data_IF_956894166732
#
_entry.id   IF_956894166732
#
_cell.length_a   1.000
_cell.length_b   1.000
_cell.length_c   1.000
_cell.angle_alpha   90.00
_cell.angle_beta   90.00
_cell.angle_gamma   90.00
#
_symmetry.space_group_name_H-M   'P 1'
#
loop_
_entity.id
_entity.type
_entity.pdbx_description
1 polymer ?
#
# COMPACT_ATOMS: atom_id res chain seq x y z
N UNK A 1 -17.68 22.02 6.11
CA UNK A 1 -17.61 21.74 4.94
C UNK A 1 -16.04 21.19 4.10
N UNK A 2 -15.37 20.40 5.15
CA UNK A 2 -14.26 19.15 4.76
C UNK A 2 -15.14 18.33 4.31
N UNK A 3 -16.04 17.83 4.72
CA UNK A 3 -17.05 16.28 3.81
C UNK A 3 -17.35 16.57 2.74
N UNK A 4 -17.28 18.37 2.14
CA UNK A 4 -17.94 18.57 0.52
C UNK A 4 -16.81 18.26 -0.40
N UNK A 5 -15.51 18.75 0.01
CA UNK A 5 -14.05 18.89 -0.04
C UNK A 5 -14.16 17.27 -0.61
N UNK A 6 -13.62 16.49 0.48
CA UNK A 6 -13.73 14.63 0.15
C UNK A 6 -14.75 14.65 -1.06
N UNK A 7 -15.95 14.95 -1.00
CA UNK A 7 -16.86 14.35 -1.88
C UNK A 7 -16.35 14.64 -3.18
N UNK A 8 -15.54 15.87 -3.59
CA UNK A 8 -16.09 16.84 -4.83
C UNK A 8 -14.20 15.61 -5.46
N UNK A 9 -13.26 15.86 -4.53
CA UNK A 9 -12.29 15.32 -4.80
C UNK A 9 -11.74 13.54 -4.92
N UNK A 10 -13.09 12.96 -4.25
CA UNK A 10 -13.18 11.30 -4.45
C UNK A 10 -14.34 10.99 -5.64
N UNK A 11 -15.19 12.21 -6.31
CA UNK A 11 -16.13 11.96 -7.31
C UNK A 11 -15.10 12.58 -8.54
N UNK A 12 -13.69 12.95 -8.66
CA UNK A 12 -13.51 13.43 -9.38
C UNK A 12 -12.24 12.51 -9.78
N UNK A 13 -11.36 11.83 -8.59
CA UNK A 13 -10.52 10.76 -8.79
C UNK A 13 -10.94 9.31 -9.05
N UNK A 14 -12.28 9.23 -8.70
CA UNK A 14 -13.26 8.13 -8.84
C UNK A 14 -13.04 7.60 -10.51
N UNK A 15 -13.49 9.14 -11.12
CA UNK A 15 -13.92 8.75 -12.31
C UNK A 15 -13.08 8.53 -13.44
N UNK A 16 -11.90 8.75 -12.95
CA UNK A 16 -10.43 8.40 -13.22
C UNK A 16 -9.99 6.67 -13.07
N UNK A 17 -9.74 6.28 -11.97
CA UNK A 17 -9.10 5.31 -11.12
C UNK A 17 -10.31 4.12 -11.37
N UNK A 18 -11.83 4.36 -10.86
CA UNK A 18 -12.85 2.94 -10.90
C UNK A 18 -13.00 2.57 -12.35
N UNK A 19 -12.76 3.18 -13.34
CA UNK A 19 -12.92 2.17 -14.81
C UNK A 19 -11.69 0.89 -15.24
N UNK A 20 -10.69 1.83 -14.79
CA UNK A 20 -9.48 1.00 -14.63
C UNK A 20 -9.19 -0.48 -13.42
N UNK A 21 -10.10 -0.24 -12.20
CA UNK A 21 -10.35 -1.07 -11.55
C UNK A 21 -11.28 -1.97 -12.08
N UNK A 22 -12.62 -1.86 -12.31
CA UNK A 22 -13.43 -2.63 -13.19
C UNK A 22 -12.74 -3.55 -14.01
N UNK A 23 -11.82 -2.73 -14.70
CA UNK A 23 -11.35 -3.30 -16.16
C UNK A 23 -10.07 -4.71 -15.71
N UNK A 24 -9.32 -4.17 -14.99
CA UNK A 24 -8.46 -5.24 -14.45
C UNK A 24 -9.82 -6.48 -13.25
N UNK A 25 -10.62 -6.30 -12.87
CA UNK A 25 -11.15 -7.49 -12.40
C UNK A 25 -12.26 -8.38 -13.07
N UNK A 26 -13.00 -7.38 -14.47
CA UNK A 26 -13.19 -7.93 -15.58
C UNK A 26 -11.96 -8.68 -16.60
N UNK A 27 -10.78 -8.38 -16.74
CA UNK A 27 -9.87 -9.86 -16.97
C UNK A 27 -9.43 -10.88 -16.30
N UNK A 28 -9.65 -10.40 -14.47
CA UNK A 28 -9.15 -11.42 -13.54
C UNK A 28 -10.49 -12.90 -13.76
N UNK A 29 -11.63 -12.37 -13.72
CA UNK A 29 -12.90 -12.86 -14.28
C UNK A 29 -12.82 -13.62 -15.48
N UNK A 30 -12.77 -13.03 -16.73
CA UNK A 30 -12.54 -13.60 -17.92
C UNK A 30 -11.40 -14.40 -18.18
N UNK A 31 -9.86 -14.45 -17.30
CA UNK A 31 -9.13 -15.53 -17.10
C UNK A 31 -9.06 -16.51 -16.25
N UNK A 32 -10.18 -16.31 -15.21
CA UNK A 32 -10.51 -17.54 -14.22
C UNK A 32 -11.50 -18.48 -14.98
N UNK A 33 -12.51 -17.51 -16.02
CA UNK A 33 -12.87 -18.32 -16.36
C UNK A 33 -12.80 -19.40 -17.67
N UNK A 34 -11.51 -18.82 -18.96
CA UNK A 34 -11.43 -19.08 -19.97
C UNK A 34 -9.66 -19.78 -19.53
N UNK A 35 -9.91 -20.46 -18.40
CA UNK A 35 -9.25 -21.67 -17.87
C UNK A 35 -7.29 -21.52 -18.27
N UNK A 36 -7.43 -20.24 -18.09
CA UNK A 36 -6.14 -19.69 -18.10
C UNK A 36 -5.44 -19.47 -16.70
N UNK A 37 -6.28 -19.28 -15.72
CA UNK A 37 -6.22 -20.01 -14.64
C UNK A 37 -5.96 -21.08 -14.09
N UNK A 38 -6.53 -21.85 -14.30
CA UNK A 38 -6.52 -23.40 -14.54
C UNK A 38 -5.47 -24.61 -14.94
N UNK A 39 -4.15 -23.11 -15.59
CA UNK A 39 -3.12 -24.34 -16.53
C UNK A 39 -2.07 -24.63 -15.31
N UNK A 40 -2.55 -24.64 -13.56
CA UNK A 40 -1.85 -25.17 -12.28
C UNK A 40 -2.27 -26.50 -12.46
N UNK A 41 -3.30 -26.75 -12.77
CA UNK A 41 -4.16 -28.27 -12.28
C UNK A 41 -4.28 -29.37 -13.59
N UNK A 42 -3.47 -29.23 -14.33
CA UNK A 42 -3.29 -30.67 -15.82
C UNK A 42 -4.64 -30.41 -16.41
N UNK A 43 -5.06 -28.90 -16.47
CA UNK A 43 -6.53 -29.23 -17.23
C UNK A 43 -6.07 -29.82 -19.03
N UNK A 44 -4.99 -28.39 -19.20
CA UNK A 44 -4.50 -28.73 -20.43
C UNK A 44 -3.57 -29.90 -20.56
N UNK A 45 -3.05 -30.78 -19.69
CA UNK A 45 -2.26 -31.93 -19.88
C UNK A 45 -3.56 -33.32 -20.48
N UNK A 46 -4.71 -32.92 -19.83
CA UNK A 46 -6.15 -33.70 -20.34
C UNK A 46 -6.30 -33.63 -22.01
N UNK A 47 -6.36 -32.36 -21.73
CA UNK A 47 -7.23 -31.95 -23.50
C UNK A 47 -5.64 -32.23 -25.11
N UNK A 48 -4.76 -32.42 -24.48
CA UNK A 48 -3.71 -32.79 -25.35
C UNK A 48 -2.41 -33.32 -25.16
N UNK A 49 -2.90 -34.93 -24.28
CA UNK A 49 -2.01 -35.56 -24.21
C UNK A 49 -1.15 -36.38 -25.40
N UNK A 50 -1.84 -36.30 -27.17
CA UNK A 50 -1.05 -36.93 -28.09
C UNK A 50 0.06 -35.60 -29.10
N UNK A 51 0.13 -34.49 -28.48
CA UNK A 51 1.27 -33.36 -28.93
C UNK A 51 1.69 -33.12 -28.31
N UNK A 52 3.43 -34.08 -28.28
CA UNK A 52 4.04 -33.69 -27.22
C UNK A 52 5.48 -32.43 -28.11
N UNK A 53 5.35 -31.92 -29.36
CA UNK A 53 5.58 -30.85 -29.89
C UNK A 53 4.68 -29.47 -29.36
N UNK A 54 3.68 -29.46 -28.59
CA UNK A 54 2.74 -28.45 -28.62
C UNK A 54 2.92 -27.92 -26.79
N UNK A 55 3.56 -29.13 -26.27
CA UNK A 55 3.52 -28.73 -25.07
C UNK A 55 4.81 -27.34 -24.66
N UNK A 56 5.95 -27.21 -25.08
CA UNK A 56 6.11 -26.37 -24.76
C UNK A 56 6.22 -24.66 -25.41
N UNK A 57 5.31 -25.10 -26.45
CA UNK A 57 4.89 -23.54 -26.70
C UNK A 57 3.85 -23.11 -25.87
N UNK A 58 2.97 -23.79 -25.31
CA UNK A 58 1.68 -23.41 -24.73
C UNK A 58 2.34 -23.43 -23.47
N UNK A 59 3.69 -23.85 -22.72
CA UNK A 59 4.18 -23.17 -21.57
C UNK A 59 4.76 -21.68 -21.45
N UNK A 60 5.46 -21.34 -22.64
CA UNK A 60 5.91 -20.53 -23.10
C UNK A 60 4.68 -19.20 -23.33
N UNK A 61 3.70 -19.78 -23.88
CA UNK A 61 2.32 -18.67 -23.96
C UNK A 61 1.39 -18.67 -22.09
N UNK A 62 1.96 -19.76 -21.23
CA UNK A 62 1.63 -19.56 -20.22
C UNK A 62 2.24 -18.79 -19.30
N UNK A 63 3.49 -18.49 -19.53
CA UNK A 63 4.39 -18.00 -18.79
C UNK A 63 4.62 -16.59 -18.87
N UNK A 64 4.17 -16.44 -20.23
CA UNK A 64 4.21 -14.78 -20.71
C UNK A 64 3.24 -14.33 -20.40
N UNK A 65 1.96 -14.90 -20.12
CA UNK A 65 0.39 -14.60 -19.78
C UNK A 65 0.58 -14.37 -18.16
N UNK A 66 0.80 -14.97 -17.26
CA UNK A 66 1.40 -14.73 -16.24
C UNK A 66 2.16 -13.01 -16.13
N UNK A 67 3.16 -13.04 -16.55
CA UNK A 67 3.89 -12.33 -16.45
C UNK A 67 3.41 -10.78 -16.92
N UNK A 68 2.51 -11.14 -18.07
CA UNK A 68 1.64 -9.77 -18.76
C UNK A 68 0.73 -9.42 -17.46
N UNK A 69 0.09 -10.64 -16.91
CA UNK A 69 -1.06 -10.11 -16.39
C UNK A 69 -0.48 -9.62 -14.77
N UNK A 70 0.53 -9.77 -14.17
CA UNK A 70 1.73 -9.25 -13.28
C UNK A 70 1.76 -7.87 -13.30
N UNK A 71 2.09 -7.39 -14.94
CA UNK A 71 2.66 -6.64 -15.78
C UNK A 71 1.25 -5.26 -15.74
N UNK A 72 -0.06 -5.79 -15.64
CA UNK A 72 -1.00 -5.58 -15.62
C UNK A 72 -1.50 -4.79 -14.31
N UNK A 73 -1.18 -5.50 -13.42
CA UNK A 73 -1.56 -5.30 -11.85
C UNK A 73 -0.62 -4.09 -11.51
N UNK A 74 0.91 -4.50 -11.63
CA UNK A 74 1.92 -3.33 -10.74
C UNK A 74 1.51 -1.80 -11.84
N UNK A 75 0.96 -2.14 -13.79
CA UNK A 75 0.82 -0.60 -14.05
C UNK A 75 -0.82 -0.13 -13.24
N UNK A 76 -1.45 -0.92 -12.92
CA UNK A 76 -2.67 -0.22 -12.08
C UNK A 76 -2.21 0.17 -11.01
N UNK A 77 -1.71 -0.53 -10.27
CA UNK A 77 -0.57 0.21 -8.98
C UNK A 77 0.15 1.73 -9.37
N UNK A 78 1.09 1.85 -10.39
CA UNK A 78 1.56 2.53 -10.75
C UNK A 78 0.71 3.71 -11.13
N UNK A 79 -0.17 3.30 -11.99
CA UNK A 79 -1.78 4.60 -12.79
C UNK A 79 -2.34 5.43 -11.24
N UNK A 80 -2.34 4.36 -10.06
CA UNK A 80 -3.04 4.78 -8.98
C UNK A 80 -2.30 6.16 -8.51
N UNK A 81 -0.64 5.39 -8.32
CA UNK A 81 0.25 6.80 -7.75
C UNK A 81 0.16 8.07 -8.41
N UNK A 82 0.31 7.73 -9.88
CA UNK A 82 0.31 8.89 -10.75
C UNK A 82 -0.71 9.95 -10.79
N UNK A 83 -2.10 8.81 -10.59
CA UNK A 83 -2.79 9.82 -10.72
C UNK A 83 -3.00 10.73 -9.36
N UNK A 84 -2.35 10.21 -8.18
CA UNK A 84 -2.38 10.82 -6.42
C UNK A 84 -1.71 11.82 -6.73
N UNK A 85 -0.03 11.60 -7.49
CA UNK A 85 0.23 13.24 -7.33
C UNK A 85 0.47 13.97 -8.40
N UNK A 86 -0.85 13.51 -9.71
CA UNK A 86 -0.66 14.53 -10.21
C UNK A 86 -1.95 15.47 -9.78
N UNK A 87 -2.89 15.24 -9.14
CA UNK A 87 -3.50 15.42 -8.31
C UNK A 87 -3.75 16.91 -7.47
N UNK A 88 -2.43 16.11 -6.95
CA UNK A 88 -1.84 17.03 -5.48
C UNK A 88 -0.84 18.32 -6.28
N UNK A 89 -0.26 17.82 -7.15
CA UNK A 89 0.89 18.58 -7.61
C UNK A 89 0.16 19.80 -8.63
N UNK A 90 -1.43 19.24 -9.57
CA UNK A 90 -2.15 19.96 -10.60
C UNK A 90 -2.55 20.85 -9.51
N UNK A 91 -3.42 20.37 -8.65
CA UNK A 91 -4.45 20.66 -7.39
C UNK A 91 -4.23 21.74 -6.62
N UNK A 92 -2.72 21.86 -6.19
CA UNK A 92 -2.47 23.24 -4.95
C UNK A 92 -1.17 23.59 -5.51
N UNK A 93 -0.34 22.95 -6.26
CA UNK A 93 0.56 23.44 -6.79
C UNK A 93 1.01 24.38 -8.07
N UNK A 94 -0.22 24.26 -9.11
CA UNK A 94 -0.15 24.62 -10.25
C UNK A 94 -1.22 25.97 -10.29
N UNK A 95 -1.79 26.21 -11.47
CA UNK A 95 -2.54 27.49 -11.44
C UNK A 95 -4.03 27.57 -10.64
N UNK A 96 -4.63 25.65 -11.03
CA UNK A 96 -5.85 25.29 -10.12
C UNK A 96 -5.69 25.37 -8.70
N UNK A 97 -4.78 25.32 -8.23
CA UNK A 97 -4.22 26.02 -6.72
C UNK A 97 -4.62 27.46 -6.47
N UNK A 98 -4.56 28.15 -7.07
CA UNK A 98 -4.60 29.63 -7.33
C UNK A 98 -6.25 29.60 -6.76
N UNK A 99 -7.19 28.75 -7.57
CA UNK A 99 -9.06 28.83 -7.46
C UNK A 99 -8.96 28.24 -5.66
N UNK A 100 -8.35 27.03 -5.66
CA UNK A 100 -8.30 26.17 -4.73
C UNK A 100 -7.99 26.86 -3.11
N UNK A 101 -7.05 28.04 -3.02
CA UNK A 101 -6.77 28.84 -2.35
C UNK A 101 -7.47 30.15 -1.58
N UNK A 102 -8.42 30.30 -2.92
CA UNK A 102 -9.26 31.24 -2.54
C UNK A 102 -10.65 31.08 -1.96
N UNK A 103 -11.11 29.96 -1.63
CA UNK A 103 -12.17 29.10 -1.33
C UNK A 103 -11.81 29.47 0.11
N UNK A 104 -13.01 29.88 1.19
CA UNK A 104 -12.90 30.17 2.37
C UNK A 104 -12.88 28.64 3.13
N UNK A 105 -11.76 28.15 2.98
CA UNK A 105 -11.16 26.64 4.22
C UNK A 105 -9.55 27.26 4.08
N UNK A 106 -8.92 26.49 5.42
CA UNK A 106 -7.87 26.39 5.91
C UNK A 106 -6.96 25.63 4.99
N UNK A 107 -5.88 25.84 4.60
CA UNK A 107 -4.84 25.18 3.63
C UNK A 107 -4.69 23.58 4.35
N UNK A 108 -4.87 23.57 5.72
CA UNK A 108 -4.87 22.05 6.29
C UNK A 108 -5.96 21.10 6.00
N UNK A 109 -6.73 21.61 5.85
CA UNK A 109 -8.71 21.23 5.42
C UNK A 109 -8.17 20.61 3.81
N UNK A 110 -7.24 21.35 2.98
CA UNK A 110 -7.13 21.19 1.78
C UNK A 110 -6.30 19.81 1.34
N UNK A 111 -5.22 20.11 2.19
CA UNK A 111 -4.03 18.56 2.21
C UNK A 111 -4.54 17.39 3.09
N UNK A 112 -5.52 17.64 3.82
CA UNK A 112 -6.40 16.19 4.92
C UNK A 112 -7.24 16.05 3.74
N UNK A 113 -8.02 16.47 2.83
CA UNK A 113 -9.49 16.43 2.40
C UNK A 113 -8.21 15.42 0.85
N UNK A 114 -7.34 15.83 0.24
CA UNK A 114 -6.55 15.38 -1.00
C UNK A 114 -6.18 14.06 -0.40
N UNK A 115 -5.13 13.86 1.35
CA UNK A 115 -4.21 13.08 1.67
C UNK A 115 -5.75 11.66 1.75
N UNK A 116 -6.58 12.10 2.37
CA UNK A 116 -7.51 11.06 3.26
C UNK A 116 -8.23 10.35 1.52
N UNK A 117 -8.72 11.05 0.44
CA UNK A 117 -9.18 10.43 -0.66
C UNK A 117 -7.99 9.86 -1.44
N UNK A 118 -6.88 10.28 -1.49
CA UNK A 118 -6.08 9.47 -2.26
C UNK A 118 -5.61 7.78 -1.08
N UNK A 119 -5.76 7.86 0.25
CA UNK A 119 -5.16 7.10 1.37
C UNK A 119 -6.71 5.90 0.78
N UNK A 120 -7.87 6.12 0.46
CA UNK A 120 -8.63 5.59 0.24
C UNK A 120 -8.98 4.80 -1.23
N UNK A 121 -8.63 5.59 -2.07
CA UNK A 121 -8.31 5.25 -3.32
C UNK A 121 -7.19 4.12 -3.49
N UNK A 122 -5.86 4.63 -2.74
CA UNK A 122 -4.70 3.49 -2.81
C UNK A 122 -5.11 2.50 -2.17
N UNK A 123 -5.88 2.06 -1.10
CA UNK A 123 -6.32 1.29 -0.55
C UNK A 123 -7.51 0.54 -1.15
N UNK A 124 -8.18 0.74 -1.91
CA UNK A 124 -9.26 0.64 -3.23
C UNK A 124 -8.21 -0.23 -4.36
N UNK A 125 -7.29 0.11 -4.66
CA UNK A 125 -5.71 -0.19 -5.47
C UNK A 125 -5.88 -1.44 -5.00
N UNK A 126 -4.92 -1.48 -3.48
CA UNK A 126 -4.93 -2.94 -2.93
C UNK A 126 -5.92 -4.16 -3.10
N UNK A 127 -7.12 -3.91 -2.62
CA UNK A 127 -8.34 -4.52 -2.29
C UNK A 127 -8.74 -5.32 -3.64
N UNK A 128 -8.32 -4.49 -4.78
CA UNK A 128 -8.88 -4.56 -6.13
C UNK A 128 -7.84 -5.60 -6.57
N UNK A 129 -6.37 -5.83 -7.03
CA UNK A 129 -5.39 -6.41 -6.72
C UNK A 129 -5.74 -7.65 -6.07
N UNK A 130 -6.27 -7.30 -4.54
CA UNK A 130 -5.97 -9.04 -4.14
C UNK A 130 -7.56 -9.52 -4.66
N UNK A 131 -8.41 -9.33 -4.48
CA UNK A 131 -9.42 -9.78 -5.30
C UNK A 131 -9.32 -10.29 -6.71
N UNK A 132 -8.81 -9.56 -7.27
CA UNK A 132 -8.05 -9.84 -8.47
C UNK A 132 -7.32 -10.87 -8.38
N UNK A 133 -6.15 -11.08 -7.53
CA UNK A 133 -5.58 -12.45 -7.75
C UNK A 133 -6.54 -13.69 -7.12
N UNK A 134 -6.96 -12.90 -5.95
CA UNK A 134 -7.90 -14.16 -5.07
C UNK A 134 -9.12 -14.76 -6.28
N UNK A 135 -9.60 -14.29 -7.32
CA UNK A 135 -10.77 -15.02 -8.48
C UNK A 135 -9.61 -15.81 -9.81
N UNK A 136 -8.46 -15.29 -9.77
CA UNK A 136 -7.54 -16.12 -10.54
C UNK A 136 -7.23 -17.53 -9.71
N UNK A 137 -7.16 -16.93 -8.68
CA UNK A 137 -6.81 -18.65 -7.57
C UNK A 137 -8.09 -19.56 -7.58
N UNK A 138 -8.95 -18.65 -7.66
CA UNK A 138 -10.30 -19.98 -7.82
C UNK A 138 -10.87 -20.29 -8.93
N UNK A 139 -9.75 -19.72 -9.78
CA UNK A 139 -10.09 -20.33 -11.35
C UNK A 139 -9.57 -21.44 -11.82
N UNK A 140 -7.78 -21.08 -10.89
CA UNK A 140 -6.63 -22.24 -11.05
C UNK A 140 -7.29 -23.60 -10.26
N UNK A 141 -7.76 -23.80 -9.03
CA UNK A 141 -7.49 -24.42 -8.24
C UNK A 141 -9.34 -25.18 -8.26
N UNK A 142 -10.19 -24.97 -8.94
CA UNK A 142 -11.57 -24.98 -8.76
C UNK A 142 -12.63 -24.24 -7.96
N UNK A 143 -13.77 -23.52 -7.98
CA UNK A 143 -14.34 -22.95 -7.27
C UNK A 143 -14.86 -23.84 -6.55
N UNK A 144 -15.50 -25.19 -6.60
CA UNK A 144 -16.41 -26.28 -5.41
C UNK A 144 -14.63 -26.90 -4.61
N UNK A 145 -13.34 -26.63 -4.50
CA UNK A 145 -12.21 -27.08 -4.03
C UNK A 145 -11.69 -25.95 -2.98
N UNK A 146 -11.93 -24.71 -3.52
CA UNK A 146 -11.62 -23.64 -3.02
C UNK A 146 -12.70 -23.24 -1.67
N UNK A 147 -14.26 -23.69 -2.20
CA UNK A 147 -15.08 -23.44 -1.23
C UNK A 147 -14.99 -24.57 -0.07
N UNK A 148 -15.02 -25.96 -0.62
CA UNK A 148 -14.45 -27.01 0.39
C UNK A 148 -13.37 -26.59 1.13
N UNK A 149 -12.35 -26.20 1.20
CA UNK A 149 -11.12 -25.63 1.13
C UNK A 149 -11.44 -25.11 3.05
N UNK A 150 -11.72 -23.67 2.25
CA UNK A 150 -12.54 -22.86 2.69
C UNK A 150 -13.52 -22.82 4.27
N UNK A 151 -14.75 -23.71 3.84
CA UNK A 151 -15.13 -24.59 4.52
C UNK A 151 -15.03 -25.81 5.75
N UNK A 152 -13.90 -25.97 5.10
CA UNK A 152 -13.35 -27.17 6.03
C UNK A 152 -13.05 -26.67 7.60
N UNK A 153 -14.01 -27.59 8.61
CA UNK A 153 -13.93 -27.34 9.73
C UNK A 153 -11.85 -27.67 10.20
N UNK A 154 -11.16 -28.41 9.62
CA UNK A 154 -9.93 -28.42 10.07
C UNK A 154 -9.00 -27.78 9.72
N UNK A 155 -8.98 -26.79 8.91
CA UNK A 155 -8.38 -25.41 8.80
C UNK A 155 -8.99 -24.64 9.37
N UNK A 156 -10.13 -24.07 9.80
CA UNK A 156 -10.15 -23.74 11.02
C UNK A 156 -10.07 -23.65 12.81
N UNK A 157 -10.11 -24.79 12.72
CA UNK A 157 -9.39 -25.61 13.72
C UNK A 157 -8.15 -25.71 14.19
N UNK A 158 -7.45 -25.69 13.22
CA UNK A 158 -5.91 -25.38 13.00
C UNK A 158 -5.16 -24.04 13.36
N UNK A 159 -6.22 -22.70 12.27
CA UNK A 159 -6.45 -21.31 12.42
C UNK A 159 -6.56 -21.13 13.88
N UNK A 160 -7.50 -21.29 14.56
CA UNK A 160 -8.27 -21.35 16.34
C UNK A 160 -6.83 -21.89 17.16
N UNK A 161 -6.69 -22.49 17.01
CA UNK A 161 -5.61 -23.43 17.39
C UNK A 161 -4.83 -22.93 17.40
N UNK A 162 -4.15 -22.58 16.87
CA UNK A 162 -2.58 -21.58 16.24
C UNK A 162 -2.74 -20.35 16.70
N UNK A 163 -3.71 -19.71 16.80
CA UNK A 163 -4.69 -18.36 17.74
C UNK A 163 -4.70 -17.85 19.00
N UNK A 164 -5.00 -19.60 19.64
CA UNK A 164 -5.95 -19.55 20.96
C UNK A 164 -4.50 -20.04 21.53
N UNK A 165 -2.89 -20.36 20.69
CA UNK A 165 -1.71 -20.27 21.29
C UNK A 165 -1.30 -18.76 22.03
N UNK A 166 -1.65 -17.90 21.07
CA UNK A 166 -1.26 -16.29 21.05
C UNK A 166 -1.86 -15.92 21.93
N UNK A 167 -2.54 -15.61 23.22
CA UNK A 167 -3.59 -15.15 24.15
C UNK A 167 -3.90 -13.78 23.67
N UNK A 168 -2.71 -12.70 23.24
CA UNK A 168 -3.14 -10.92 22.79
C UNK A 168 -3.09 -11.05 21.13
N UNK A 169 -3.76 -12.20 20.63
CA UNK A 169 -4.09 -12.26 18.91
C UNK A 169 -4.67 -11.37 18.71
N UNK A 170 -5.70 -10.51 19.22
CA UNK A 170 -7.25 -9.60 18.79
C UNK A 170 -6.48 -8.27 18.92
N UNK A 171 -5.41 -7.84 20.34
CA UNK A 171 -4.60 -6.93 20.03
C UNK A 171 -3.55 -6.81 19.17
N UNK A 172 -3.05 -7.74 18.78
CA UNK A 172 -1.83 -7.76 17.52
C UNK A 172 -2.58 -7.49 16.48
N UNK A 173 -3.67 -8.29 16.34
CA UNK A 173 -4.45 -7.80 14.91
C UNK A 173 -5.03 -5.98 14.93
N UNK A 174 -5.52 -5.38 15.60
CA UNK A 174 -5.60 -4.15 16.14
C UNK A 174 -4.74 -3.36 15.53
N UNK A 175 -3.27 -3.77 16.28
CA UNK A 175 -2.06 -2.84 16.10
C UNK A 175 -1.94 -3.07 14.42
N UNK A 176 -1.76 -4.05 14.09
CA UNK A 176 -1.17 -4.71 12.72
C UNK A 176 -2.42 -3.84 11.83
N UNK A 177 -3.63 -3.13 11.93
CA UNK A 177 -4.29 -2.58 11.23
C UNK A 177 -3.92 -1.01 11.15
N UNK A 178 -3.78 -0.64 12.57
CA UNK A 178 -2.94 0.59 12.55
C UNK A 178 -2.01 1.06 11.88
N UNK A 179 -1.28 -0.40 11.96
CA UNK A 179 0.16 -0.06 11.51
C UNK A 179 0.21 0.68 10.01
N UNK A 180 -0.93 -0.75 9.16
CA UNK A 180 -1.11 -0.19 7.91
C UNK A 180 -1.37 1.09 7.65
N UNK A 181 -2.37 1.71 8.19
CA UNK A 181 -3.14 2.83 8.00
C UNK A 181 -2.23 4.01 8.53
N UNK A 182 -1.39 4.20 9.28
CA UNK A 182 -0.79 5.06 9.86
C UNK A 182 0.54 4.95 8.95
N UNK A 183 1.04 3.99 8.01
CA UNK A 183 2.33 3.73 7.38
C UNK A 183 2.01 4.14 5.56
N UNK A 184 0.78 3.71 5.66
CA UNK A 184 0.08 4.18 4.22
C UNK A 184 0.12 5.54 4.25
N UNK A 185 -0.74 6.67 5.33
CA UNK A 185 -0.75 7.74 5.29
C UNK A 185 1.19 8.66 5.28
N UNK A 186 2.28 8.25 6.00
CA UNK A 186 3.37 8.43 5.75
C UNK A 186 3.88 8.54 4.47
N UNK A 187 3.67 7.21 3.98
CA UNK A 187 3.96 7.35 2.62
C UNK A 187 3.85 8.70 1.39
N UNK A 188 2.16 8.42 1.62
CA UNK A 188 1.37 9.50 1.13
C UNK A 188 2.27 11.54 1.38
N UNK A 189 1.97 11.17 2.98
CA UNK A 189 2.50 12.61 3.09
C UNK A 189 3.86 13.05 2.94
N UNK A 190 4.81 12.03 2.81
CA UNK A 190 6.14 11.90 2.26
C UNK A 190 6.18 12.54 0.94
N UNK A 191 5.28 12.06 -0.25
CA UNK A 191 5.84 12.38 -1.06
C UNK A 191 5.18 13.74 -1.83
N UNK A 192 3.53 14.15 -0.40
CA UNK A 192 3.37 15.93 -0.49
C UNK A 192 4.44 16.83 -0.20
N UNK A 193 5.02 16.20 0.95
CA UNK A 193 5.95 17.06 1.63
C UNK A 193 7.17 17.67 0.86
N UNK A 194 7.63 16.11 0.30
CA UNK A 194 8.87 16.41 -0.96
C UNK A 194 7.88 17.09 -2.27
N UNK A 195 7.55 17.16 -2.66
CA UNK A 195 6.12 17.86 -3.80
C UNK A 195 6.88 19.29 -3.60
N UNK A 196 6.27 19.77 -2.06
CA UNK A 196 5.89 21.04 -1.51
C UNK A 196 7.33 21.57 -1.66
N UNK A 197 8.17 20.51 -0.90
CA UNK A 197 9.60 21.18 -0.96
C UNK A 197 9.93 21.86 -2.43
N UNK A 198 10.26 20.68 -3.10
CA UNK A 198 10.18 20.58 -4.41
C UNK A 198 10.16 22.22 -5.11
N UNK A 199 8.61 22.75 -4.86
CA UNK A 199 8.06 23.06 -5.48
C UNK A 199 8.34 24.85 -5.18
N UNK A 200 9.12 25.21 -3.65
CA UNK A 200 9.95 26.33 -3.64
C UNK A 200 11.26 26.73 -4.32
N UNK A 201 12.01 25.77 -5.28
CA UNK A 201 12.45 25.90 -6.20
C UNK A 201 12.22 27.04 -7.38
N UNK A 202 12.77 28.04 -7.45
CA UNK A 202 12.91 28.99 -8.72
C UNK A 202 13.05 28.02 -10.37
N UNK A 203 13.41 27.03 -10.80
CA UNK A 203 13.91 26.51 -11.92
C UNK A 203 13.19 24.80 -11.26
N UNK A 204 13.21 24.32 -13.01
CA UNK A 204 13.06 22.70 -12.51
C UNK A 204 12.01 22.09 -11.37
N UNK A 205 10.83 22.99 -10.95
CA UNK A 205 10.10 22.52 -9.46
C UNK A 205 10.10 20.64 -9.66
N UNK A 206 9.24 20.36 -10.62
CA UNK A 206 9.17 18.53 -10.63
C UNK A 206 10.31 17.75 -10.58
N UNK A 207 11.52 18.24 -10.95
CA UNK A 207 12.80 16.99 -10.81
C UNK A 207 13.40 17.78 -9.49
N UNK A 208 13.19 18.78 -8.67
CA UNK A 208 13.72 18.87 -7.25
C UNK A 208 13.09 18.71 -6.31
N UNK A 209 11.25 18.13 -6.67
CA UNK A 209 10.76 17.48 -5.99
C UNK A 209 11.04 16.14 -5.90
N UNK A 210 11.29 15.81 -6.96
CA UNK A 210 12.43 13.89 -6.80
C UNK A 210 13.45 13.90 -5.88
N UNK A 211 14.24 15.14 -6.22
CA UNK A 211 15.37 15.08 -5.63
C UNK A 211 15.10 15.33 -4.12
N UNK A 212 14.09 16.16 -3.61
CA UNK A 212 13.77 16.32 -2.44
C UNK A 212 13.15 14.88 -1.51
N UNK A 213 12.80 14.09 -2.35
CA UNK A 213 12.31 13.07 -2.05
C UNK A 213 13.23 11.83 -2.02
N UNK A 214 14.17 11.84 -2.44
CA UNK A 214 15.03 11.04 -2.71
C UNK A 214 16.18 11.47 -1.50
N UNK A 215 16.23 12.83 -1.12
CA UNK A 215 17.50 13.10 -0.19
C UNK A 215 16.62 13.12 1.39
N UNK A 216 15.29 13.22 1.42
CA UNK A 216 14.63 12.61 2.82
C UNK A 216 14.55 11.50 3.00
N UNK A 217 14.30 10.71 1.65
CA UNK A 217 14.58 9.26 2.06
C UNK A 217 16.11 8.56 2.53
N UNK A 218 16.87 8.95 1.84
CA UNK A 218 18.53 8.60 2.70
C UNK A 218 18.62 9.53 4.07
N UNK A 219 18.25 10.69 4.21
CA UNK A 219 18.18 11.38 5.82
C UNK A 219 17.44 10.25 6.68
N UNK A 220 16.18 9.79 6.00
CA UNK A 220 15.64 9.02 7.27
C UNK A 220 16.47 7.72 7.03
N UNK A 221 16.74 7.24 6.09
CA UNK A 221 17.57 5.81 6.53
C UNK A 221 18.63 5.77 7.24
N UNK A 222 19.70 7.07 7.00
CA UNK A 222 21.00 7.19 7.13
C UNK A 222 20.49 7.43 9.29
N UNK A 223 19.57 8.20 9.49
CA UNK A 223 18.73 8.51 10.74
C UNK A 223 18.76 6.83 11.61
N UNK A 224 17.54 6.31 10.94
CA UNK A 224 17.07 5.11 10.97
C UNK A 224 18.64 3.76 11.59
N UNK A 225 19.54 3.39 10.42
CA UNK A 225 20.70 3.37 10.61
C UNK A 225 21.64 3.71 11.84
N UNK A 226 22.34 4.78 12.21
CA UNK A 226 22.35 5.46 13.14
C UNK A 226 21.78 4.97 14.64
N UNK A 227 20.37 5.28 14.49
CA UNK A 227 19.65 4.50 16.04
C UNK A 227 19.77 3.14 16.16
N UNK A 228 20.00 2.29 14.88
CA UNK A 228 20.01 1.32 15.57
C UNK A 228 21.64 0.75 15.88
N UNK A 229 22.14 1.34 15.17
CA UNK A 229 23.54 1.35 16.05
C UNK A 229 24.62 1.57 17.09
N UNK A 230 23.51 2.89 17.70
CA UNK A 230 23.67 3.47 19.13
C UNK A 230 22.76 2.05 20.04
N UNK A 231 21.64 2.26 19.90
CA UNK A 231 20.82 1.36 21.17
C UNK A 231 21.44 0.06 20.99
N UNK A 232 21.61 -0.72 19.59
CA UNK A 232 22.27 -1.95 19.50
C UNK A 232 23.54 -1.92 20.70
N UNK A 233 24.34 -0.89 20.95
CA UNK A 233 25.18 -0.79 21.72
C UNK A 233 25.02 -0.33 23.39
N UNK A 234 23.84 0.07 23.26
CA UNK A 234 23.30 0.53 24.99
C UNK A 234 23.09 -0.68 25.69
N UNK A 235 23.71 -0.56 27.13
CA UNK A 235 23.98 -1.97 27.91
C UNK A 235 22.05 -2.47 28.16
N UNK A 236 21.15 -1.52 28.79
CA UNK A 236 20.34 -2.09 29.00
C UNK A 236 19.40 -2.48 27.80
N UNK A 237 19.13 -1.69 26.28
CA UNK A 237 18.58 -2.49 25.47
C UNK A 237 19.30 -3.77 25.10
N UNK A 238 20.37 -4.15 25.00
CA UNK A 238 21.06 -5.26 25.41
C UNK A 238 20.45 -6.50 26.09
N UNK A 239 20.30 -6.19 27.45
CA UNK A 239 19.71 -6.81 28.29
C UNK A 239 18.36 -7.13 28.38
N UNK A 240 17.70 -5.66 27.78
CA UNK A 240 16.13 -6.16 27.79
C UNK A 240 15.47 -7.58 26.40
N UNK A 241 16.37 -7.35 25.25
CA UNK A 241 17.03 -8.35 24.31
C UNK A 241 17.05 -9.89 25.20
N UNK A 242 17.84 -9.48 25.53
CA UNK A 242 18.20 -11.07 26.76
C UNK A 242 17.13 -11.38 27.12
N UNK A 243 16.59 -10.47 28.14
CA UNK A 243 15.29 -11.24 28.73
C UNK A 243 13.99 -11.36 28.58
N UNK A 244 13.76 -11.21 26.55
CA UNK A 244 13.10 -11.50 25.66
C UNK A 244 13.60 -12.61 25.75
N UNK A 245 14.52 -13.21 25.11
CA UNK A 245 15.48 -14.41 24.70
C UNK A 245 15.20 -15.65 25.64
N UNK A 246 15.28 -15.09 27.16
CA UNK A 246 14.97 -16.18 28.07
C UNK A 246 13.11 -16.27 28.53
N UNK A 247 12.36 -15.85 27.26
CA UNK A 247 10.68 -16.32 28.34
C UNK A 247 10.71 -17.62 26.83
N UNK A 248 9.28 -18.16 27.61
CA UNK A 248 9.23 -19.32 27.14
C UNK A 248 8.78 -18.31 25.45
N UNK A 249 8.79 -19.36 24.48
CA UNK A 249 8.72 -19.10 22.72
C UNK A 249 7.05 -18.52 22.63
N UNK A 250 6.39 -19.16 23.13
CA UNK A 250 5.10 -18.02 23.00
C UNK A 250 4.82 -16.55 23.57
N UNK A 251 5.40 -16.63 24.50
CA UNK A 251 5.21 -15.17 25.71
C UNK A 251 6.15 -14.70 24.81
N UNK A 252 7.09 -14.66 24.88
CA UNK A 252 8.78 -14.00 24.24
C UNK A 252 8.43 -13.26 22.76
N UNK A 253 7.68 -14.26 21.78
CA UNK A 253 7.30 -13.74 20.25
C UNK A 253 6.21 -12.53 20.58
N UNK A 254 5.17 -13.01 21.34
CA UNK A 254 4.13 -12.10 21.45
C UNK A 254 4.39 -10.87 21.89
N UNK A 255 5.06 -10.57 22.99
CA UNK A 255 5.68 -9.63 23.85
C UNK A 255 6.70 -8.83 22.78
N UNK A 256 7.43 -9.25 22.00
CA UNK A 256 8.26 -8.74 21.03
C UNK A 256 7.70 -7.88 19.89
N UNK A 257 6.41 -8.75 18.92
CA UNK A 257 5.84 -8.23 17.74
C UNK A 257 4.73 -7.23 18.34
N UNK A 258 4.23 -7.10 20.02
CA UNK A 258 3.60 -6.20 20.28
C UNK A 258 4.49 -4.96 20.81
N UNK A 259 5.51 -4.76 21.14
CA UNK A 259 6.23 -3.66 21.27
C UNK A 259 7.10 -3.10 20.09
N UNK A 260 7.06 -4.31 19.24
CA UNK A 260 7.87 -3.80 17.90
C UNK A 260 6.45 -2.95 17.08
N UNK A 261 5.25 -3.14 17.06
CA UNK A 261 4.10 -2.55 16.68
C UNK A 261 3.98 -1.16 17.12
N UNK A 262 3.97 -1.18 18.59
CA UNK A 262 3.70 -0.04 19.42
C UNK A 262 4.89 1.05 18.73
N UNK A 263 5.88 0.49 19.04
CA UNK A 263 7.32 1.53 18.73
C UNK A 263 7.02 1.73 17.22
N UNK A 264 7.03 0.53 15.98
CA UNK A 264 6.63 0.94 14.99
C UNK A 264 5.50 2.43 14.54
N UNK A 265 4.12 1.90 15.55
CA UNK A 265 3.16 3.10 15.27
C UNK A 265 3.44 4.60 15.53
N UNK A 266 4.31 4.48 17.18
CA UNK A 266 4.75 5.76 17.48
C UNK A 266 5.65 6.64 16.68
N UNK A 267 6.60 5.69 16.11
CA UNK A 267 7.31 6.14 15.01
C UNK A 267 7.26 6.72 13.62
N UNK A 268 5.97 6.03 12.99
CA UNK A 268 5.43 6.21 12.04
C UNK A 268 4.30 8.04 12.36
N UNK A 269 3.83 7.77 13.36
CA UNK A 269 2.86 8.78 13.94
C UNK A 269 4.07 10.30 14.06
N UNK A 270 5.40 10.30 14.39
CA UNK A 270 6.07 11.25 14.58
C UNK A 270 6.45 11.79 13.20
N UNK A 271 6.67 10.90 12.19
CA UNK A 271 6.81 11.09 11.15
C UNK A 271 6.27 11.55 9.80
N UNK A 272 5.03 11.19 10.59
CA UNK A 272 3.41 11.62 9.68
C UNK A 272 3.44 13.56 10.09
N UNK A 273 3.03 13.55 11.53
CA UNK A 273 3.45 14.80 12.27
C UNK A 273 4.43 15.49 11.18
N UNK A 274 5.48 15.07 11.54
CA UNK A 274 6.56 16.02 10.42
C UNK A 274 5.90 17.00 9.06
N UNK A 275 5.85 15.29 8.27
CA UNK A 275 5.14 15.90 7.15
C UNK A 275 4.23 16.72 6.86
N UNK A 276 2.81 16.33 8.07
CA UNK A 276 2.00 17.11 7.73
C UNK A 276 2.45 18.78 7.60
N UNK A 277 2.58 18.94 9.45
CA UNK A 277 2.95 19.87 9.31
C UNK A 277 3.90 20.98 8.34
N UNK A 278 4.87 20.10 8.32
CA UNK A 278 5.67 20.71 7.07
C UNK A 278 5.29 20.47 6.06
N UNK A 279 4.27 19.68 5.37
CA UNK A 279 3.44 20.83 4.34
C UNK A 279 2.38 21.67 4.35
N UNK A 280 2.16 22.10 5.53
CA UNK A 280 1.04 22.85 5.57
C UNK A 280 1.71 24.56 5.64
N UNK A 281 2.87 24.02 6.48
CA UNK A 281 3.67 25.63 6.49
C UNK A 281 4.34 25.81 5.75
N UNK A 282 4.86 25.02 4.90
CA UNK A 282 4.96 25.59 3.06
C UNK A 282 4.04 25.98 2.37
N UNK A 283 2.71 25.28 2.37
CA UNK A 283 1.94 25.78 1.74
C UNK A 283 1.16 27.44 2.09
N UNK A 284 1.38 27.11 3.34
CA UNK A 284 0.53 28.54 4.04
C UNK A 284 1.28 29.94 4.03
N UNK A 285 2.79 29.58 3.84
CA UNK A 285 3.58 30.94 3.70
C UNK A 285 4.82 31.06 2.80
N UNK A 286 4.41 30.20 1.92
CA UNK A 286 5.75 30.47 0.85
C UNK A 286 5.24 29.49 -0.46
N UNK A 287 3.93 30.07 -0.77
CA UNK A 287 2.92 29.13 -1.85
C UNK A 287 4.02 30.35 -3.19
N UNK A 288 4.22 30.41 -3.79
CA UNK A 288 4.46 31.20 -4.77
C UNK A 288 4.31 30.76 -6.30
N UNK A 289 2.85 30.86 -6.47
CA UNK A 289 2.32 30.33 -8.13
C UNK A 289 2.26 31.00 -8.98
N UNK A 290 3.25 32.02 -8.80
CA UNK A 290 4.11 32.60 -10.00
C UNK A 290 5.28 32.02 -10.85
#
# INVERSE_FOLDING_TARGET
MFGKLCKYEFKSIGRTLVPIYLAVIAISILNAFLGMGSLANGYYNGLMSGLSFGRGFLSLIQTLSVIAYFGVLVAMSVLTLIVVIQRFYKGLLCDEGYLMFTLPVKPWQLITAKGVVAFVMSMASSLVAFASIFILVLGTAGTSRVFTAITDPQLWNAINSALAHVSTWPLLMFEFIILIIVSGLVQLYHMYFSMALGHLASKNRVMMSVIAFIAISMLFSFINGLVMIILGNVPSFQSFFRMIDTMPDTQGISLVMHLTFIGSVVYNAIQLAIFFFGTERILSKRLNLE
#
